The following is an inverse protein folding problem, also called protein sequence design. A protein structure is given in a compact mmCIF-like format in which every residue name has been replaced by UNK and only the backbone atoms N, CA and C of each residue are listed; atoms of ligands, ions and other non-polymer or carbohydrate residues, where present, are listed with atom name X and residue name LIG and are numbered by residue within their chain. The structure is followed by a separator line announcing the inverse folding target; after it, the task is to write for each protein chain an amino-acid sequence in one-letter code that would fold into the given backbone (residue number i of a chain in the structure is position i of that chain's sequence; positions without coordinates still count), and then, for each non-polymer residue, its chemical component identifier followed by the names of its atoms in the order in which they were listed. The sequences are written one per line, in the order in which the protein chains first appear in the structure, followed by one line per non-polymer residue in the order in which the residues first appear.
data_IF_430945159921
#
_entry.id   IF_430945159921
#
_cell.length_a   1.000
_cell.length_b   1.000
_cell.length_c   1.000
_cell.angle_alpha   90.00
_cell.angle_beta   90.00
_cell.angle_gamma   90.00
#
_symmetry.space_group_name_H-M   'P 1'
#
loop_
_entity.id
_entity.type
_entity.pdbx_description
1 polymer ?
#
# COMPACT_ATOMS: atom_id res chain seq x y z
N UNK A 1 2.39 4.96 12.29
CA UNK A 1 2.69 5.22 13.59
C UNK A 1 3.54 7.06 13.14
N UNK A 2 3.18 8.11 13.43
CA UNK A 2 4.33 8.88 13.91
C UNK A 2 5.67 8.63 14.49
N UNK A 3 6.96 9.68 14.71
CA UNK A 3 7.68 8.27 15.53
C UNK A 3 7.88 9.24 17.14
N UNK A 4 7.72 10.46 17.19
CA UNK A 4 7.61 10.92 19.13
C UNK A 4 7.00 10.41 19.75
N UNK A 5 6.74 10.67 21.34
CA UNK A 5 6.01 10.51 22.38
C UNK A 5 4.58 11.79 21.87
N UNK A 6 4.89 12.87 21.93
CA UNK A 6 3.81 13.88 21.25
C UNK A 6 3.29 13.26 20.03
N UNK A 7 3.50 12.43 19.36
CA UNK A 7 2.54 12.12 17.64
C UNK A 7 2.39 10.83 18.07
N UNK A 8 3.34 9.63 18.31
CA UNK A 8 2.76 8.14 18.15
C UNK A 8 1.68 8.18 18.80
N UNK A 9 0.61 8.58 18.98
CA UNK A 9 -1.01 8.21 18.93
C UNK A 9 -1.77 8.16 17.65
N UNK A 10 -0.92 9.28 17.17
CA UNK A 10 -1.40 9.26 15.61
C UNK A 10 -1.05 8.45 14.24
N UNK A 11 -1.94 8.06 13.66
CA UNK A 11 -1.71 7.64 12.14
C UNK A 11 -1.40 8.62 10.88
N UNK A 12 -0.35 8.52 10.12
CA UNK A 12 -0.49 9.03 9.12
C UNK A 12 0.20 8.45 7.82
N UNK A 13 0.42 8.62 6.80
CA UNK A 13 0.27 8.10 5.92
C UNK A 13 1.95 7.75 6.00
N UNK A 14 2.47 6.37 5.42
CA UNK A 14 4.34 6.27 5.33
C UNK A 14 4.44 6.65 4.21
N UNK A 15 5.70 6.42 3.92
CA UNK A 15 6.69 6.25 2.54
C UNK A 15 6.23 5.68 1.55
N UNK A 16 5.79 4.25 1.91
CA UNK A 16 5.82 3.11 1.02
C UNK A 16 5.54 2.31 1.90
N UNK A 17 5.13 1.05 1.39
CA UNK A 17 5.10 -0.63 1.68
C UNK A 17 6.23 -1.24 2.31
N UNK A 18 6.87 -2.20 2.96
CA UNK A 18 7.77 -2.82 3.66
C UNK A 18 7.76 -3.89 2.24
N UNK A 19 9.21 -4.40 2.46
CA UNK A 19 9.42 -5.97 1.12
C UNK A 19 8.61 -6.95 2.50
N UNK A 20 8.65 -6.94 3.24
CA UNK A 20 7.51 -8.15 3.90
C UNK A 20 6.24 -8.15 3.49
N UNK A 21 5.59 -6.80 3.80
CA UNK A 21 4.23 -6.44 3.67
C UNK A 21 3.66 -7.23 1.92
N UNK A 22 4.56 -6.59 1.20
CA UNK A 22 4.24 -6.76 -0.79
C UNK A 22 4.50 -8.34 -0.62
N UNK A 23 5.30 -8.95 0.08
CA UNK A 23 5.82 -10.52 -0.09
C UNK A 23 4.21 -11.29 0.82
N UNK A 24 3.83 -11.10 1.42
CA UNK A 24 2.22 -11.51 2.01
C UNK A 24 1.09 -11.38 1.47
N UNK A 25 1.36 -10.40 0.58
CA UNK A 25 0.13 -10.60 -0.70
C UNK A 25 0.70 -11.11 -1.93
N UNK A 26 1.65 -11.53 -2.28
CA UNK A 26 2.36 -12.08 -3.43
C UNK A 26 2.80 -11.07 -4.58
N UNK A 27 3.13 -10.08 -4.08
CA UNK A 27 3.58 -8.83 -4.95
C UNK A 27 5.24 -8.59 -4.70
N UNK A 28 5.66 -9.22 -5.94
CA UNK A 28 6.97 -8.72 -6.25
C UNK A 28 7.49 -6.67 -6.19
N UNK A 29 8.38 -6.66 -5.48
CA UNK A 29 8.89 -4.82 -5.39
C UNK A 29 8.83 -3.85 -7.08
N UNK A 30 9.39 -5.06 -7.76
CA UNK A 30 9.00 -4.20 -9.48
C UNK A 30 7.66 -4.38 -9.19
N UNK A 31 7.14 -5.44 -9.61
CA UNK A 31 5.77 -5.63 -10.15
C UNK A 31 4.53 -4.57 -9.33
N UNK A 32 5.04 -4.50 -7.78
CA UNK A 32 4.16 -3.67 -7.27
C UNK A 32 4.52 -2.11 -7.41
N UNK A 33 5.70 -1.76 -8.10
CA UNK A 33 5.89 -0.03 -8.58
C UNK A 33 5.09 -0.33 -9.98
N UNK A 34 4.34 -1.05 -10.58
CA UNK A 34 4.31 -0.94 -12.12
C UNK A 34 2.65 -0.69 -11.88
N UNK A 35 2.31 -1.41 -10.97
CA UNK A 35 0.46 -1.17 -10.52
C UNK A 35 0.26 0.31 -9.37
N UNK A 36 1.25 1.14 -9.40
CA UNK A 36 1.42 2.27 -8.71
C UNK A 36 1.40 2.16 -6.92
N UNK A 37 1.88 0.99 -6.59
CA UNK A 37 2.18 0.97 -5.57
C UNK A 37 3.47 1.40 -4.73
N UNK A 38 3.82 2.26 -3.90
CA UNK A 38 4.83 2.91 -3.09
C UNK A 38 5.60 1.93 -2.25
N UNK A 39 6.89 1.95 -2.47
CA UNK A 39 7.64 0.54 -2.06
C UNK A 39 9.31 1.79 -1.22
N UNK A 40 9.02 1.21 0.15
CA UNK A 40 10.03 1.96 0.93
C UNK A 40 11.14 0.72 1.70
N UNK A 41 11.93 -0.32 0.82
CA UNK A 41 13.01 -0.94 1.43
C UNK A 41 13.81 -1.07 2.60
N UNK A 42 13.77 0.41 3.12
CA UNK A 42 14.73 0.90 4.56
C UNK A 42 13.46 0.43 5.88
N UNK A 43 12.07 0.36 5.77
CA UNK A 43 11.18 0.61 6.83
C UNK A 43 10.63 -1.28 7.06
N UNK A 44 11.68 -1.05 8.34
CA UNK A 44 11.64 -2.67 9.18
C UNK A 44 10.31 -2.46 9.96
N UNK A 45 9.38 -3.52 9.97
CA UNK A 45 8.22 -3.72 11.20
C UNK A 45 8.02 -4.45 12.18
N UNK A 46 7.96 -3.65 12.98
CA UNK A 46 8.20 -3.62 14.50
C UNK A 46 6.85 -4.01 15.29
N UNK A 47 5.92 -3.91 14.56
CA UNK A 47 4.61 -4.78 15.12
C UNK A 47 3.41 -5.66 14.50
N UNK A 48 2.98 -5.99 14.81
CA UNK A 48 2.20 -6.89 14.13
C UNK A 48 0.82 -6.41 13.82
N UNK A 49 0.48 -5.52 14.41
CA UNK A 49 -0.71 -4.94 14.18
C UNK A 49 -0.87 -4.08 12.93
N UNK A 50 0.36 -3.58 12.91
CA UNK A 50 0.60 -2.70 11.91
C UNK A 50 0.47 -3.12 10.41
N UNK A 51 1.48 -4.45 10.79
CA UNK A 51 1.19 -5.39 9.33
C UNK A 51 0.85 -5.55 9.26
N UNK A 52 -0.51 -6.18 9.19
CA UNK A 52 -2.28 -7.13 9.60
C UNK A 52 -2.28 -6.03 8.85
N UNK A 53 -3.02 -4.55 9.60
CA UNK A 53 -3.21 -3.44 8.78
C UNK A 53 -3.23 -3.22 7.35
N UNK A 54 -1.57 -2.98 7.21
CA UNK A 54 -1.31 -2.75 5.59
C UNK A 54 -1.25 -3.15 4.81
N UNK A 55 -1.15 -5.24 5.54
CA UNK A 55 -1.30 -6.50 4.31
C UNK A 55 -3.10 -6.51 3.84
N UNK A 56 -3.62 -5.58 5.01
CA UNK A 56 -5.48 -5.81 4.62
C UNK A 56 -5.74 -4.74 3.21
N UNK A 57 -5.02 -3.49 3.65
CA UNK A 57 -4.86 -2.62 2.75
C UNK A 57 -4.42 -2.79 1.23
N UNK A 58 -3.57 -3.60 1.30
CA UNK A 58 -2.54 -3.81 -0.26
C UNK A 58 -4.00 -4.84 -0.59
N UNK A 59 -4.36 -5.78 -0.12
CA UNK A 59 -4.94 -6.81 -0.67
C UNK A 59 -6.50 -6.06 -0.76
N UNK A 60 -7.04 -5.30 -0.63
CA UNK A 60 -8.32 -4.56 -0.92
C UNK A 60 -8.03 -3.78 -1.85
N UNK A 61 -6.51 -2.72 -2.17
CA UNK A 61 -6.29 -2.83 -3.12
C UNK A 61 -6.16 -2.85 -4.74
N UNK A 62 -5.86 -4.12 -4.38
CA UNK A 62 -5.30 -5.45 -5.58
C UNK A 62 -6.56 -5.97 -6.12
N UNK A 63 -7.78 -6.26 -5.08
CA UNK A 63 -8.84 -6.35 -5.16
C UNK A 63 -9.98 -5.36 -5.95
N UNK A 64 -9.53 -3.88 -6.44
CA UNK A 64 -10.25 -2.79 -6.92
C UNK A 64 -9.37 -2.88 -8.01
N UNK A 65 -8.25 -3.55 -8.36
CA UNK A 65 -7.42 -2.70 -9.76
C UNK A 65 -7.87 -3.42 -10.81
N UNK A 66 -8.40 -3.05 -11.93
CA UNK A 66 -8.31 -3.30 -13.69
C UNK A 66 -6.63 -3.46 -14.10
N UNK A 67 -6.56 -4.36 -14.54
CA UNK A 67 -5.02 -3.97 -14.96
C UNK A 67 -5.23 -4.75 -16.64
N UNK A 68 -4.71 -3.91 -17.36
CA UNK A 68 -4.47 -4.22 -18.61
C UNK A 68 -3.60 -4.67 -19.30
N UNK A 69 -3.63 -5.55 -20.50
CA UNK A 69 -2.09 -6.15 -20.66
C UNK A 69 -1.73 -5.16 -21.82
N UNK A 70 -0.37 -4.88 -22.35
CA UNK A 70 0.38 -4.65 -23.30
C UNK A 70 0.00 -3.80 -24.76
N UNK A 71 -0.83 -4.58 -25.23
CA UNK A 71 -1.48 -4.50 -26.31
C UNK A 71 -2.97 -3.77 -26.54
N UNK A 72 -3.27 -3.78 -25.19
CA UNK A 72 -4.76 -3.31 -24.82
C UNK A 72 -4.81 -1.79 -24.42
N UNK A 73 -5.06 -1.41 -24.79
CA UNK A 73 -5.37 0.58 -24.78
C UNK A 73 -6.58 0.93 -23.29
N UNK A 74 -6.09 1.45 -22.46
CA UNK A 74 -6.52 1.49 -21.31
C UNK A 74 -7.89 2.41 -21.26
N UNK A 75 -8.88 1.67 -21.20
CA UNK A 75 -10.65 2.34 -20.71
C UNK A 75 -11.26 2.38 -19.72
N UNK A 76 -11.04 3.55 -19.41
CA UNK A 76 -12.22 4.04 -17.82
C UNK A 76 -12.36 4.59 -17.11
N UNK A 77 -12.74 5.11 -16.31
CA UNK A 77 -12.33 5.84 -15.53
C UNK A 77 -11.82 6.00 -14.08
N UNK A 78 -11.09 6.96 -13.70
CA UNK A 78 -9.87 6.74 -12.82
C UNK A 78 -10.52 7.61 -11.47
N UNK A 79 -10.53 6.69 -10.52
CA UNK A 79 -10.90 6.95 -9.39
C UNK A 79 -9.89 7.71 -8.52
N UNK A 80 -10.00 8.69 -7.74
CA UNK A 80 -9.18 9.80 -6.89
C UNK A 80 -8.60 7.98 -5.56
N UNK A 81 -7.20 7.81 -5.48
CA UNK A 81 -6.71 7.08 -4.62
C UNK A 81 -6.72 7.64 -2.90
N UNK A 82 -6.56 8.40 -3.05
CA UNK A 82 -6.47 9.03 -1.42
C UNK A 82 -7.82 9.44 -0.86
N UNK A 83 -8.74 9.25 -1.37
CA UNK A 83 -10.11 9.56 -1.31
C UNK A 83 -10.66 8.08 -1.07
N UNK A 84 -10.34 6.80 -2.24
CA UNK A 84 -11.06 5.48 -2.57
C UNK A 84 -10.50 4.55 -0.64
N UNK A 85 -9.16 4.97 -0.61
CA UNK A 85 -8.80 4.48 0.44
C UNK A 85 -7.45 5.45 1.38
N UNK A 86 -8.22 5.98 2.50
CA UNK A 86 -7.82 6.63 3.48
C UNK A 86 -6.99 5.82 4.10
N UNK A 87 -6.48 7.14 5.17
CA UNK A 87 -5.43 6.25 6.35
C UNK A 87 -6.48 6.35 7.53
N UNK A 88 -7.40 5.61 8.02
CA UNK A 88 -8.29 5.44 9.21
C UNK A 88 -6.83 5.62 10.53
N UNK A 89 -7.57 6.45 11.21
CA UNK A 89 -7.01 6.45 12.73
C UNK A 89 -7.15 5.48 13.75
#
# INVERSE_FOLDING_TARGET
RCPTIRYNRKVRAGKGFSLAELKAVGLTPKYARTIGISVDHRRVNRSTEIFETNVARLQKYKDSLIIFDKNTKPSGEQVSIGATFPVEQ
#
